data_IF_771500598978
#
_entry.id   IF_771500598978
#
_cell.length_a   1.000
_cell.length_b   1.000
_cell.length_c   1.000
_cell.angle_alpha   90.00
_cell.angle_beta   90.00
_cell.angle_gamma   90.00
#
_symmetry.space_group_name_H-M   'P 1'
#
loop_
_entity.id
_entity.type
_entity.pdbx_description
1 polymer ?
#
# COMPACT_ATOMS: atom_id res chain seq x y z
N UNK A 1 17.17 12.87 -3.35
CA UNK A 1 16.81 12.17 -2.88
C UNK A 1 16.71 11.86 -1.06
N UNK A 2 14.90 11.45 -0.96
CA UNK A 2 14.93 11.61 0.48
C UNK A 2 15.43 9.94 1.09
N UNK A 3 16.62 9.97 1.82
CA UNK A 3 17.25 8.62 2.49
C UNK A 3 16.23 8.10 3.13
N UNK A 4 15.91 6.85 3.06
CA UNK A 4 14.67 6.42 4.31
C UNK A 4 15.03 6.55 5.97
N UNK A 5 13.80 7.17 6.47
CA UNK A 5 14.09 7.57 7.75
C UNK A 5 14.57 6.66 8.98
N UNK A 6 14.81 6.45 9.63
CA UNK A 6 14.93 5.28 11.22
C UNK A 6 13.50 5.13 11.22
N UNK A 7 12.47 5.77 10.97
CA UNK A 7 11.23 5.86 11.64
C UNK A 7 10.36 4.78 10.26
N UNK A 8 10.69 5.29 9.00
CA UNK A 8 10.20 4.46 7.97
C UNK A 8 10.20 3.06 8.10
N UNK A 9 11.99 2.73 8.04
CA UNK A 9 12.65 1.76 8.27
C UNK A 9 11.96 0.69 9.43
N UNK A 10 11.69 1.36 10.33
CA UNK A 10 11.28 0.46 11.59
C UNK A 10 9.60 0.20 11.81
N UNK A 11 8.97 1.08 10.53
CA UNK A 11 7.57 0.79 10.41
C UNK A 11 7.01 0.03 9.60
N UNK A 12 7.87 0.16 8.32
CA UNK A 12 7.89 -0.60 7.28
C UNK A 12 8.46 -2.26 7.60
N UNK A 13 9.37 -2.63 8.04
CA UNK A 13 10.18 -3.65 8.26
C UNK A 13 9.57 -4.38 9.09
N UNK A 14 8.86 -3.45 10.57
CA UNK A 14 7.94 -4.05 12.07
C UNK A 14 6.16 -4.46 11.65
N UNK A 15 5.39 -3.07 11.93
CA UNK A 15 4.57 -3.01 11.84
C UNK A 15 3.36 -2.80 10.44
N UNK A 16 3.90 -2.81 9.33
CA UNK A 16 3.53 -2.57 7.65
C UNK A 16 3.84 -3.91 7.09
N UNK A 17 4.50 -4.69 7.49
CA UNK A 17 5.40 -6.20 6.89
C UNK A 17 4.68 -7.24 6.92
N UNK A 18 3.89 -7.19 5.90
CA UNK A 18 3.57 -8.45 5.86
C UNK A 18 4.08 -9.90 5.33
N UNK A 19 5.53 -9.65 5.51
CA UNK A 19 6.62 -10.74 5.36
C UNK A 19 6.90 -11.12 6.74
N UNK A 20 6.95 -10.44 7.11
CA UNK A 20 7.16 -10.31 8.96
C UNK A 20 6.38 -11.03 10.22
N UNK A 21 5.30 -10.34 9.62
CA UNK A 21 4.49 -10.24 11.22
C UNK A 21 2.91 -10.32 10.40
N UNK A 22 2.34 -11.12 9.39
CA UNK A 22 0.26 -10.67 9.54
C UNK A 22 -0.21 -10.19 10.32
N UNK A 23 0.38 -10.50 11.41
CA UNK A 23 -0.92 -9.94 12.40
C UNK A 23 -1.04 -8.83 12.83
N UNK A 24 0.54 -8.45 12.56
CA UNK A 24 0.85 -7.18 13.63
C UNK A 24 0.71 -6.23 12.05
N UNK A 25 0.73 -6.42 10.74
CA UNK A 25 0.33 -5.93 9.29
C UNK A 25 -1.57 -5.57 9.72
N UNK A 26 -2.37 -6.40 10.13
CA UNK A 26 -3.46 -6.16 10.43
C UNK A 26 -3.77 -5.61 11.22
N UNK A 27 -3.26 -5.44 12.07
CA UNK A 27 -3.51 -4.77 13.77
C UNK A 27 -3.45 -3.26 13.24
N UNK A 28 -1.93 -2.80 12.59
CA UNK A 28 -1.75 -1.71 12.51
C UNK A 28 -2.69 -0.98 11.72
N UNK A 29 -3.06 -1.99 9.86
CA UNK A 29 -4.04 -1.09 9.14
C UNK A 29 -5.69 -0.85 9.86
N UNK A 30 -5.99 -1.47 10.81
CA UNK A 30 -6.92 -1.13 11.59
C UNK A 30 -6.65 -0.10 12.76
N UNK A 31 -5.59 -0.18 13.47
CA UNK A 31 -5.18 1.42 14.21
C UNK A 31 -4.78 2.30 13.86
N UNK A 32 -4.31 2.13 12.52
CA UNK A 32 -3.83 3.72 11.94
C UNK A 32 -4.93 4.96 11.85
N UNK A 33 -6.24 4.74 11.41
CA UNK A 33 -7.48 5.95 11.56
C UNK A 33 -7.47 6.33 12.98
N UNK A 34 -7.32 5.32 13.60
CA UNK A 34 -7.39 5.83 15.65
C UNK A 34 -5.67 6.41 16.05
N UNK A 35 -4.88 6.04 15.51
CA UNK A 35 -3.58 6.98 15.78
C UNK A 35 -3.26 8.37 14.76
N UNK A 36 -3.95 8.30 13.74
CA UNK A 36 -3.91 9.49 13.03
C UNK A 36 -4.74 10.96 13.72
N UNK A 37 -6.23 10.22 14.27
CA UNK A 37 -7.04 10.93 14.63
C UNK A 37 -6.23 11.61 16.24
N UNK A 38 -5.56 10.36 16.77
CA UNK A 38 -4.94 10.72 17.95
C UNK A 38 -3.39 12.22 17.54
N UNK A 39 -3.32 12.39 16.50
CA UNK A 39 -1.77 13.03 16.01
C UNK A 39 -1.02 12.70 16.29
N UNK A 40 -0.93 11.09 16.04
CA UNK A 40 0.43 10.38 16.14
C UNK A 40 1.60 11.41 14.93
N UNK A 41 3.05 11.44 15.54
CA UNK A 41 3.45 11.78 14.58
C UNK A 41 4.36 10.95 14.09
N UNK A 42 4.94 10.05 14.38
CA UNK A 42 5.56 8.70 14.04
C UNK A 42 4.26 8.37 12.62
N UNK A 43 3.32 8.54 12.49
CA UNK A 43 2.18 7.64 11.77
C UNK A 43 2.04 8.92 10.46
N UNK A 44 2.06 9.88 10.92
CA UNK A 44 1.98 11.00 9.86
C UNK A 44 3.37 10.98 9.08
N UNK A 45 4.62 11.44 9.83
CA UNK A 45 5.74 11.47 9.03
C UNK A 45 5.79 10.04 8.05
N UNK A 46 5.47 8.96 8.69
CA UNK A 46 5.25 7.53 7.23
C UNK A 46 4.55 7.68 6.43
N UNK A 47 3.38 8.14 6.66
CA UNK A 47 2.57 8.47 5.41
C UNK A 47 3.00 9.46 4.73
N UNK A 48 3.36 10.90 5.19
CA UNK A 48 3.92 11.61 4.38
C UNK A 48 5.31 11.25 3.42
N UNK A 49 6.06 10.01 4.38
CA UNK A 49 7.43 9.49 3.68
C UNK A 49 6.87 8.46 2.69
N UNK A 50 6.01 7.41 2.67
CA UNK A 50 5.47 6.44 2.06
C UNK A 50 4.80 7.62 0.33
N UNK A 51 3.93 8.23 0.63
CA UNK A 51 3.66 9.73 -0.43
C UNK A 51 4.75 9.69 -1.69
N UNK A 52 5.83 9.75 -0.65
CA UNK A 52 7.58 10.61 -1.59
C UNK A 52 7.93 9.74 -2.11
N UNK A 53 7.66 8.63 -1.12
CA UNK A 53 8.26 7.48 -1.98
C UNK A 53 8.01 6.71 -3.09
N UNK A 54 6.43 6.65 -3.42
CA UNK A 54 5.61 5.99 -4.49
C UNK A 54 5.67 7.52 -5.09
N UNK A 55 5.50 9.01 -4.75
CA UNK A 55 5.72 10.43 -6.22
C UNK A 55 6.82 9.65 -6.88
N UNK A 56 7.96 9.70 -6.11
CA UNK A 56 9.41 9.67 -7.19
C UNK A 56 9.65 8.47 -7.36
N UNK A 57 9.11 7.14 -7.05
CA UNK A 57 9.34 5.69 -7.97
C UNK A 57 11.07 5.50 -6.77
N UNK A 58 11.03 6.36 -5.69
CA UNK A 58 12.39 6.34 -4.73
C UNK A 58 12.63 5.09 -4.04
N UNK A 59 11.86 4.49 -3.35
CA UNK A 59 11.97 3.18 -3.15
C UNK A 59 12.97 1.63 -3.77
N UNK A 60 13.93 1.78 -3.14
CA UNK A 60 14.69 0.59 -4.32
C UNK A 60 13.57 -0.47 -4.39
N UNK A 61 13.90 -1.31 -5.78
CA UNK A 61 13.03 -2.32 -5.84
C UNK A 61 13.13 -3.50 -4.98
N UNK A 62 12.24 -4.63 -4.78
CA UNK A 62 12.27 -5.33 -3.57
C UNK A 62 13.09 -6.65 -4.27
N UNK A 63 13.77 -7.61 -4.00
CA UNK A 63 14.68 -8.83 -4.39
C UNK A 63 13.79 -9.62 -5.61
N UNK A 64 12.64 -9.85 -5.35
CA UNK A 64 12.18 -10.91 -6.24
C UNK A 64 10.65 -9.45 -7.18
N UNK A 65 11.15 -8.20 -7.31
CA UNK A 65 10.22 -7.32 -8.10
C UNK A 65 10.52 -6.59 -9.17
N UNK A 66 9.96 -5.69 -10.05
CA UNK A 66 10.46 -4.96 -10.42
C UNK A 66 10.00 -3.94 -9.92
N UNK A 67 10.81 -2.59 -10.19
CA UNK A 67 10.94 -1.13 -9.88
C UNK A 67 8.75 -0.72 -9.64
N UNK A 68 8.45 -1.19 -11.11
CA UNK A 68 7.33 -1.02 -10.95
C UNK A 68 6.41 -1.53 -9.92
N UNK A 69 6.36 -3.26 -10.26
CA UNK A 69 5.62 -3.99 -9.25
C UNK A 69 6.32 -3.28 -7.52
N UNK A 70 7.18 -3.05 -7.27
CA UNK A 70 7.57 -2.34 -6.07
C UNK A 70 6.55 -1.42 -5.30
N UNK A 71 6.33 -0.16 -6.44
CA UNK A 71 6.05 0.50 -6.85
C UNK A 71 4.43 0.31 -6.32
N UNK A 72 3.64 -0.52 -7.10
CA UNK A 72 2.52 -1.33 -7.20
C UNK A 72 1.96 -1.75 -5.63
N UNK A 73 3.19 -2.33 -5.28
CA UNK A 73 3.01 -2.69 -3.27
C UNK A 73 3.03 -1.63 -2.42
N UNK A 74 3.69 -0.57 -2.88
CA UNK A 74 3.18 0.64 -2.02
C UNK A 74 2.44 1.35 -1.92
N UNK A 75 1.36 1.17 -3.85
CA UNK A 75 0.36 1.34 -3.26
C UNK A 75 -0.78 0.99 -2.86
N UNK A 76 -0.11 -0.56 -2.61
CA UNK A 76 -1.32 -1.59 -2.17
C UNK A 76 -1.23 -0.85 -0.25
N UNK A 77 -0.04 -1.11 0.06
CA UNK A 77 0.38 -0.92 1.71
C UNK A 77 -0.40 0.33 1.49
N UNK A 78 -0.18 1.74 0.96
CA UNK A 78 -1.14 3.12 1.33
C UNK A 78 -2.38 2.87 1.03
N UNK A 79 -3.12 2.12 0.38
CA UNK A 79 -4.36 1.80 0.61
C UNK A 79 -5.24 0.98 1.73
N UNK A 80 -4.12 0.17 2.63
CA UNK A 80 -4.41 -0.78 3.39
C UNK A 80 -4.14 -0.05 4.70
N UNK A 81 -3.35 0.92 4.57
CA UNK A 81 -3.43 2.05 5.99
C UNK A 81 -3.80 3.17 5.75
N UNK A 82 -4.22 3.67 4.85
CA UNK A 82 -4.44 5.37 4.75
C UNK A 82 -5.61 5.39 3.78
N UNK A 83 -6.52 4.22 3.42
CA UNK A 83 -7.65 4.12 2.68
C UNK A 83 -7.39 4.75 0.96
N UNK A 84 -8.48 4.78 0.29
CA UNK A 84 -8.81 4.75 -0.68
C UNK A 84 -8.24 6.22 -2.01
N UNK A 85 -8.48 6.83 -0.44
CA UNK A 85 -7.72 8.19 -1.30
C UNK A 85 -6.00 8.06 -2.10
N UNK A 86 -5.99 8.93 -3.42
CA UNK A 86 -4.90 8.42 -3.91
C UNK A 86 -3.21 9.27 -3.69
N UNK A 87 -2.25 8.54 -3.13
CA UNK A 87 -1.04 9.19 -2.30
C UNK A 87 -0.80 10.69 -3.31
N UNK A 88 -0.68 11.64 -2.43
CA UNK A 88 -0.46 12.83 -2.79
C UNK A 88 1.01 12.99 -3.75
N UNK A 89 0.34 13.31 -5.14
CA UNK A 89 1.20 13.31 -6.53
C UNK A 89 1.65 12.17 -6.98
N UNK A 90 0.72 11.33 -6.87
CA UNK A 90 1.67 9.50 -7.46
C UNK A 90 1.29 9.45 -8.74
N UNK A 91 2.57 9.87 -9.62
CA UNK A 91 2.00 9.66 -11.14
C UNK A 91 1.58 8.26 -11.91
N UNK A 92 0.41 7.34 -11.13
CA UNK A 92 0.18 6.50 -11.86
C UNK A 92 -1.10 6.00 -10.88
N UNK A 93 -1.94 6.88 -10.13
CA UNK A 93 -2.74 6.16 -9.33
C UNK A 93 -3.64 5.49 -9.82
N UNK A 94 -4.37 4.23 -8.75
CA UNK A 94 -4.96 3.26 -8.96
C UNK A 94 -6.28 3.75 -8.80
N UNK A 95 -7.25 3.50 -10.09
CA UNK A 95 -8.29 3.65 -10.41
C UNK A 95 -9.28 3.42 -9.05
N UNK A 96 -9.94 3.98 -8.04
CA UNK A 96 -10.44 3.77 -7.32
C UNK A 96 -11.56 2.64 -7.12
N UNK A 97 -12.66 2.68 -8.39
CA UNK A 97 -13.16 1.88 -8.88
C UNK A 97 -12.62 0.14 -8.69
N UNK A 98 -11.03 0.16 -9.09
CA UNK A 98 -10.71 -1.01 -9.16
C UNK A 98 -10.41 -1.56 -8.24
N UNK A 99 -10.15 -1.24 -6.37
CA UNK A 99 -10.11 -1.39 -5.55
C UNK A 99 -11.16 -2.61 -5.41
N UNK A 100 -10.83 -3.70 -4.59
CA UNK A 100 -11.95 -4.99 -4.10
C UNK A 100 -12.81 -5.59 -5.82
N UNK A 101 -12.12 -5.46 -6.42
CA UNK A 101 -12.94 -5.40 -7.95
C UNK A 101 -11.88 -6.10 -8.92
N UNK A 102 -10.54 -5.17 -9.37
CA UNK A 102 -9.97 -6.20 -10.33
C UNK A 102 -8.54 -6.28 -9.85
N UNK A 103 -8.39 -5.51 -8.34
CA UNK A 103 -7.17 -4.81 -7.42
C UNK A 103 -7.04 -5.46 -6.01
N UNK A 104 -7.02 -6.87 -5.87
CA UNK A 104 -6.91 -7.09 -4.29
C UNK A 104 -5.71 -6.75 -3.38
N UNK A 105 -5.94 -6.44 -1.95
CA UNK A 105 -4.52 -5.90 -1.28
C UNK A 105 -4.48 -7.13 0.13
N UNK A 106 -2.84 -7.18 0.36
CA UNK A 106 -2.91 -8.18 1.52
C UNK A 106 -4.10 -8.31 2.86
N UNK A 107 -4.33 -6.72 3.03
CA UNK A 107 -5.53 -6.80 4.10
C UNK A 107 -6.64 -7.23 3.77
N UNK A 108 -7.46 -7.07 2.04
CA UNK A 108 -8.58 -7.39 1.65
C UNK A 108 -8.84 -9.12 1.71
N UNK A 109 -7.57 -9.61 1.58
CA UNK A 109 -7.06 -11.04 0.91
C UNK A 109 -7.66 -11.39 2.37
N UNK A 110 -7.35 -10.87 4.10
CA UNK A 110 -7.47 -11.57 5.26
C UNK A 110 -8.43 -10.94 5.61
N UNK A 111 -9.33 -9.89 5.24
CA UNK A 111 -10.69 -9.31 5.71
C UNK A 111 -12.07 -10.42 5.64
N UNK A 112 -11.66 -11.58 4.41
CA UNK A 112 -12.92 -12.44 3.81
C UNK A 112 -12.47 -13.50 3.59
N UNK A 113 -11.46 -14.21 4.59
CA UNK A 113 -10.48 -15.05 4.15
C UNK A 113 -12.20 -16.01 5.01
N UNK A 114 -12.06 -17.53 4.44
CA UNK A 114 -13.15 -17.96 4.39
C UNK A 114 -13.74 -18.91 6.19
N UNK A 115 -12.90 -18.97 7.06
CA UNK A 115 -13.33 -18.94 8.43
C UNK A 115 -13.42 -18.08 8.95
N UNK A 116 -14.73 -18.21 10.10
CA UNK A 116 -15.18 -17.17 11.25
C UNK A 116 -13.99 -16.89 11.92
N UNK A 117 -12.98 -17.40 11.95
CA UNK A 117 -12.20 -17.04 12.59
C UNK A 117 -10.49 -16.32 12.28
N UNK A 118 -11.18 -15.96 10.74
CA UNK A 118 -9.96 -15.65 10.19
C UNK A 118 -9.88 -14.39 9.68
N UNK A 119 -11.16 -13.49 9.52
CA UNK A 119 -11.30 -11.92 9.70
C UNK A 119 -11.39 -11.31 10.90
N UNK A 120 -10.50 -10.56 11.57
CA UNK A 120 -10.42 -9.56 12.41
C UNK A 120 -11.51 -8.88 13.02
N UNK A 121 -11.67 -8.36 14.40
CA UNK A 121 -12.87 -7.95 14.62
C UNK A 121 -13.28 -6.52 13.67
N UNK A 122 -11.99 -5.97 13.55
CA UNK A 122 -11.63 -4.81 12.84
C UNK A 122 -12.40 -4.95 11.04
N UNK A 123 -12.22 -5.57 10.92
CA UNK A 123 -12.33 -5.95 8.91
C UNK A 123 -13.44 -5.04 8.60
N UNK A 124 -14.66 -5.39 9.48
CA UNK A 124 -15.97 -5.42 8.92
C UNK A 124 -15.91 -3.68 8.55
N UNK A 125 -15.21 -3.14 9.70
CA UNK A 125 -15.45 -1.41 9.91
C UNK A 125 -14.26 -0.82 9.00
N UNK A 126 -13.02 -1.75 8.87
CA UNK A 126 -12.59 -1.42 7.79
C UNK A 126 -12.50 -1.42 6.39
N UNK A 127 -13.40 -2.73 5.92
CA UNK A 127 -14.18 -2.49 4.98
C UNK A 127 -15.44 -1.54 4.69
N UNK A 128 -15.65 -1.50 5.71
CA UNK A 128 -16.64 -0.24 5.08
C UNK A 128 -16.57 1.07 4.98
N UNK A 129 -15.49 1.51 5.50
CA UNK A 129 -14.20 2.60 5.62
C UNK A 129 -14.25 3.23 3.93
N UNK A 130 -13.52 1.96 3.73
CA UNK A 130 -13.48 1.82 2.37
C UNK A 130 -14.71 1.93 1.02
N UNK A 131 -15.96 2.03 1.82
CA UNK A 131 -17.31 1.32 0.38
C UNK A 131 -16.62 0.14 -0.28
N UNK A 132 -16.14 -0.87 0.86
CA UNK A 132 -16.07 -2.15 0.26
C UNK A 132 -16.86 -3.07 1.05
N UNK A 133 -17.40 -4.07 0.25
CA UNK A 133 -18.12 -5.53 1.22
C UNK A 133 -17.37 -6.63 1.29
N UNK A 134 -17.19 -7.23 1.60
CA UNK A 134 -17.05 -8.65 2.20
C UNK A 134 -16.94 -9.92 1.06
N UNK A 135 -18.33 -9.48 0.58
CA UNK A 135 -19.11 -10.44 -0.79
C UNK A 135 -18.57 -9.57 -1.84
N UNK A 136 -17.99 -8.23 -1.78
CA UNK A 136 -17.64 -8.00 -3.39
C UNK A 136 -16.22 -8.27 -3.60
N UNK A 137 -15.58 -8.20 -2.25
CA UNK A 137 -14.22 -8.81 -2.55
C UNK A 137 -14.08 -10.05 -2.48
N UNK A 138 -14.69 -11.04 -1.71
CA UNK A 138 -15.18 -12.54 -2.06
C UNK A 138 -15.20 -13.00 -3.87
N UNK A 139 -16.25 -11.83 -4.09
CA UNK A 139 -16.72 -12.06 -5.60
C UNK A 139 -15.31 -11.90 -6.45
N UNK A 140 -14.43 -10.85 -6.34
CA UNK A 140 -13.53 -10.73 -7.27
C UNK A 140 -12.54 -11.53 -6.59
N UNK A 141 -12.27 -12.81 -5.79
CA UNK A 141 -11.09 -13.38 -5.51
C UNK A 141 -10.94 -14.88 -6.18
N UNK A 142 -12.31 -14.45 -7.01
CA UNK A 142 -12.56 -15.63 -8.51
C UNK A 142 -12.14 -15.54 -9.35
N UNK A 143 -11.22 -13.94 -9.65
CA UNK A 143 -10.80 -13.56 -11.13
C UNK A 143 -9.55 -13.63 -10.74
N UNK A 144 -8.26 -13.78 -12.11
CA UNK A 144 -7.05 -13.49 -11.96
C UNK A 144 -6.67 -12.08 -10.99
N UNK A 145 -6.05 -12.44 -10.44
CA UNK A 145 -5.34 -11.20 -9.64
C UNK A 145 -4.53 -10.32 -11.09
N UNK A 146 -5.19 -9.02 -11.80
CA UNK A 146 -4.74 -8.21 -13.18
C UNK A 146 -3.13 -7.97 -12.16
N UNK A 147 -2.05 -8.14 -12.13
CA UNK A 147 -0.74 -7.30 -12.17
C UNK A 147 -1.15 -6.14 -13.04
N UNK A 148 -1.12 -5.10 -13.06
CA UNK A 148 -1.69 -3.81 -13.63
C UNK A 148 0.02 -3.71 -14.79
N UNK A 149 -0.09 -3.61 -15.97
CA UNK A 149 1.07 -3.86 -16.94
C UNK A 149 1.98 -2.22 -16.48
N UNK A 150 3.32 -2.75 -16.97
CA UNK A 150 3.99 -1.37 -16.44
C UNK A 150 3.47 -0.34 -17.65
N UNK A 151 3.23 1.39 -17.17
CA UNK A 151 3.07 1.76 -18.08
C UNK A 151 4.22 2.21 -19.07
N UNK A 152 3.73 2.86 -20.37
CA UNK A 152 4.74 2.95 -21.45
C UNK A 152 5.83 4.30 -20.92
N UNK A 153 5.18 4.98 -20.38
CA UNK A 153 5.80 6.15 -20.08
C UNK A 153 6.87 5.96 -18.30
N UNK A 154 7.01 5.00 -18.34
CA UNK A 154 7.05 4.83 -16.86
C UNK A 154 8.63 4.80 -16.90
N UNK A 155 9.08 4.21 -17.53
CA UNK A 155 10.80 4.15 -17.50
C UNK A 155 11.43 5.88 -17.62
N UNK A 156 10.53 6.63 -18.64
CA UNK A 156 10.84 7.79 -18.65
C UNK A 156 10.83 8.99 -17.52
N UNK A 157 9.45 8.19 -16.36
CA UNK A 157 9.41 8.62 -15.51
C UNK A 157 10.74 8.64 -14.10
N UNK A 158 11.02 7.12 -14.24
CA UNK A 158 12.53 6.82 -13.29
C UNK A 158 13.52 7.05 -13.87
N UNK A 159 13.95 7.72 -15.30
CA UNK A 159 15.05 8.65 -15.83
C UNK A 159 14.94 9.80 -15.25
N UNK A 160 13.88 10.51 -15.36
CA UNK A 160 13.58 11.83 -14.98
C UNK A 160 13.30 12.00 -13.41
N UNK A 161 13.18 10.97 -12.73
CA UNK A 161 13.08 10.62 -10.91
C UNK A 161 15.38 11.18 -10.63
N UNK A 162 15.54 10.35 -11.74
CA UNK A 162 17.26 9.85 -11.47
C UNK A 162 17.84 11.03 -11.70
N UNK A 163 17.47 11.42 -12.82
CA UNK A 163 18.11 13.09 -12.87
C UNK A 163 17.92 14.11 -12.44
N UNK A 164 16.89 14.45 -11.66
CA UNK A 164 15.91 15.01 -10.67
C UNK A 164 17.07 14.86 -9.14
N UNK A 165 18.03 13.56 -8.53
CA UNK A 165 18.40 13.23 -7.74
C UNK A 165 17.65 13.00 -7.04
N UNK A 166 16.55 12.64 -7.43
CA UNK A 166 14.97 11.96 -6.50
C UNK A 166 15.28 10.41 -6.16
N UNK A 167 15.70 9.96 -7.00
CA UNK A 167 16.23 8.14 -6.86
C UNK A 167 17.56 7.63 -6.95
N UNK A 168 18.35 6.65 -6.61
CA UNK A 168 19.24 6.21 -7.18
C UNK A 168 19.53 5.45 -8.21
N UNK A 169 20.32 5.47 -8.88
CA UNK A 169 20.87 5.18 -10.29
C UNK A 169 20.55 3.22 -9.81
N UNK A 170 19.49 2.43 -10.06
CA UNK A 170 19.17 1.41 -9.99
C UNK A 170 19.82 0.75 -11.19
#
# INVERSE_FOLDING_TARGET
>A
MIPRSKNFRGLLGGWFSVETHIPGYIEACERVPAWLAEGKQEIIDFRDELAVHIRDSSYPALPSMTQWGTDEWLRDLWFDAFGPDTPPGDPYPVPAADWGTTRLTPYMLHAVDEDDEGSSEGAAAWLAQRDLTAQGVYGAFSHEMIRRPEPADYADHLRRATEAGLREDG
#
